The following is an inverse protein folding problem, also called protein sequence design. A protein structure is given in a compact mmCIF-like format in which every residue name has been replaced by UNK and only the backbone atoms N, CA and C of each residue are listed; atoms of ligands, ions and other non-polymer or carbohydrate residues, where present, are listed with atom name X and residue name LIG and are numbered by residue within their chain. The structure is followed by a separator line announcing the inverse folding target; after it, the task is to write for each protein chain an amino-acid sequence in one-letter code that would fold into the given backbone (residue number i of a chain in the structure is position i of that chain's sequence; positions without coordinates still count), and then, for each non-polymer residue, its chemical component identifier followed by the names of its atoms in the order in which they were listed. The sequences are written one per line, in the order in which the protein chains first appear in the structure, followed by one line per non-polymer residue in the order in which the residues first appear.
data_IF_675160903673
#
_entry.id   IF_675160903673
#
_cell.length_a   1.000
_cell.length_b   1.000
_cell.length_c   1.000
_cell.angle_alpha   90.00
_cell.angle_beta   90.00
_cell.angle_gamma   90.00
#
_symmetry.space_group_name_H-M   'P 1'
#
loop_
_entity.id
_entity.type
_entity.pdbx_description
1 polymer ?
#
# COMPACT_ATOMS: atom_id res chain seq x y z
N UNK A 1 -27.91 -40.78 -71.11
CA UNK A 1 -28.45 -39.81 -72.45
C UNK A 1 -27.38 -39.02 -71.90
N UNK A 2 -26.35 -38.49 -73.43
CA UNK A 2 -25.80 -36.85 -73.63
C UNK A 2 -24.90 -36.25 -73.06
N UNK A 3 -23.75 -36.26 -73.58
CA UNK A 3 -22.90 -36.18 -74.36
C UNK A 3 -21.99 -35.50 -74.39
N UNK A 4 -20.25 -35.86 -74.48
CA UNK A 4 -18.91 -35.29 -75.35
C UNK A 4 -18.69 -34.02 -74.73
N UNK A 5 -17.18 -33.88 -73.79
CA UNK A 5 -16.02 -34.11 -74.81
C UNK A 5 -14.64 -33.75 -73.97
N UNK A 6 -13.85 -34.07 -73.31
CA UNK A 6 -12.38 -34.09 -74.62
C UNK A 6 -11.48 -33.28 -73.82
N UNK A 7 -10.15 -33.75 -73.47
CA UNK A 7 -8.94 -33.24 -73.37
C UNK A 7 -8.33 -32.17 -72.99
N UNK A 8 -7.19 -31.90 -72.15
CA UNK A 8 -5.79 -32.29 -72.38
C UNK A 8 -5.67 -32.23 -71.12
N UNK A 9 -4.79 -33.42 -70.38
CA UNK A 9 -3.46 -34.13 -70.79
C UNK A 9 -2.45 -33.24 -70.33
N UNK A 10 -2.01 -32.96 -68.74
CA UNK A 10 -1.01 -33.20 -68.02
C UNK A 10 -0.71 -33.66 -66.83
N UNK A 11 -1.02 -34.58 -67.05
CA UNK A 11 -0.15 -35.60 -65.80
C UNK A 11 1.37 -35.74 -66.57
N UNK A 12 2.43 -35.54 -65.40
CA UNK A 12 2.96 -36.44 -64.72
C UNK A 12 3.98 -36.14 -63.39
N UNK A 13 4.38 -36.45 -62.70
CA UNK A 13 5.12 -36.71 -61.25
C UNK A 13 5.78 -35.48 -61.15
N UNK A 14 5.71 -35.05 -59.17
CA UNK A 14 6.33 -35.72 -58.11
C UNK A 14 6.31 -35.03 -57.08
N UNK A 15 6.36 -35.64 -56.02
CA UNK A 15 6.67 -35.38 -54.46
C UNK A 15 5.85 -34.26 -54.02
N UNK A 16 4.56 -35.53 -52.97
CA UNK A 16 4.42 -34.99 -51.85
C UNK A 16 5.26 -34.12 -51.14
N UNK A 17 5.46 -32.84 -51.02
CA UNK A 17 5.96 -31.71 -50.25
C UNK A 17 4.91 -31.29 -49.34
N UNK A 18 4.80 -31.78 -48.23
CA UNK A 18 4.71 -31.49 -46.27
C UNK A 18 4.73 -30.47 -46.40
N UNK A 19 2.99 -30.98 -45.15
CA UNK A 19 2.82 -30.29 -43.78
C UNK A 19 3.07 -28.78 -43.80
N UNK A 20 2.35 -27.89 -43.70
CA UNK A 20 2.10 -26.77 -43.21
C UNK A 20 2.73 -27.05 -41.35
N UNK A 21 3.74 -27.06 -41.26
CA UNK A 21 4.76 -26.64 -39.96
C UNK A 21 5.53 -25.80 -39.91
N UNK A 22 4.29 -24.56 -39.09
CA UNK A 22 4.99 -23.27 -38.69
C UNK A 22 5.68 -24.03 -37.76
N UNK A 23 6.95 -23.14 -37.36
CA UNK A 23 8.16 -23.27 -37.23
C UNK A 23 7.71 -22.88 -35.85
N UNK A 24 7.04 -23.67 -34.51
CA UNK A 24 7.16 -23.84 -33.09
C UNK A 24 8.71 -22.54 -32.78
N UNK A 25 8.83 -21.50 -32.64
CA UNK A 25 10.19 -20.80 -32.18
C UNK A 25 9.77 -19.29 -32.53
N UNK A 26 9.14 -18.57 -31.95
CA UNK A 26 9.68 -17.34 -31.10
C UNK A 26 8.67 -17.11 -29.95
N UNK A 27 9.15 -17.85 -29.13
CA UNK A 27 8.78 -17.49 -27.74
C UNK A 27 10.30 -16.37 -27.67
N UNK A 28 9.79 -14.98 -27.69
CA UNK A 28 10.49 -14.44 -27.27
C UNK A 28 10.68 -14.37 -25.46
N UNK A 29 11.50 -15.20 -25.03
CA UNK A 29 11.82 -15.23 -23.61
C UNK A 29 12.20 -14.20 -23.16
N UNK A 30 11.69 -13.16 -22.70
CA UNK A 30 12.40 -12.08 -22.38
C UNK A 30 13.23 -12.45 -21.03
N UNK A 31 14.79 -13.05 -21.45
CA UNK A 31 15.49 -13.34 -20.51
C UNK A 31 15.67 -12.17 -19.51
N UNK A 32 14.76 -12.38 -18.25
CA UNK A 32 14.88 -11.15 -17.66
C UNK A 32 16.69 -10.50 -17.18
N UNK A 33 16.70 -9.29 -17.76
CA UNK A 33 17.84 -8.09 -17.45
C UNK A 33 18.48 -8.80 -16.49
N UNK A 34 19.62 -9.90 -16.04
CA UNK A 34 19.89 -9.77 -14.26
C UNK A 34 20.88 -8.61 -14.05
N UNK A 35 21.29 -7.88 -14.83
CA UNK A 35 22.09 -7.09 -14.62
C UNK A 35 20.94 -5.66 -14.55
N UNK A 36 20.90 -4.86 -12.91
CA UNK A 36 20.35 -3.63 -13.16
C UNK A 36 20.52 -2.31 -14.38
N UNK A 37 19.15 -2.42 -15.09
CA UNK A 37 19.81 -0.86 -16.12
C UNK A 37 20.05 0.55 -15.38
N UNK A 38 19.71 0.35 -14.35
CA UNK A 38 20.09 1.39 -13.63
C UNK A 38 21.58 1.47 -13.21
N UNK A 39 22.46 1.97 -13.63
CA UNK A 39 23.90 2.08 -12.92
C UNK A 39 24.18 3.12 -11.76
N UNK A 40 23.23 4.02 -11.70
CA UNK A 40 23.75 5.40 -10.93
C UNK A 40 22.48 5.62 -9.96
N UNK A 41 22.51 6.79 -9.17
CA UNK A 41 21.38 7.39 -8.75
C UNK A 41 21.22 8.65 -9.53
N UNK A 42 19.67 8.98 -9.93
CA UNK A 42 19.30 9.87 -10.86
C UNK A 42 19.07 11.34 -9.78
N UNK A 43 18.46 11.34 -8.65
CA UNK A 43 17.83 11.93 -7.57
C UNK A 43 18.72 13.04 -7.41
N UNK A 44 20.08 12.01 -6.13
CA UNK A 44 21.30 12.70 -5.31
C UNK A 44 22.66 11.80 -6.34
N UNK A 45 23.44 12.65 -6.84
CA UNK A 45 24.63 12.09 -7.59
C UNK A 45 25.38 11.88 -6.52
N UNK A 46 26.50 10.95 -6.51
CA UNK A 46 27.48 10.54 -5.54
C UNK A 46 28.40 11.79 -4.99
N UNK A 47 28.52 12.42 -5.78
CA UNK A 47 29.23 13.93 -5.50
C UNK A 47 28.59 14.87 -4.44
N UNK A 48 27.26 14.65 -4.52
CA UNK A 48 26.39 15.64 -3.84
C UNK A 48 26.42 15.01 -2.25
N UNK A 49 26.29 13.33 -2.36
CA UNK A 49 26.42 12.65 -1.15
C UNK A 49 27.40 12.52 -0.48
N UNK A 50 28.60 12.77 -1.08
CA UNK A 50 30.03 12.89 -0.47
C UNK A 50 30.07 14.27 0.24
N UNK A 51 29.74 15.37 -0.40
CA UNK A 51 29.77 16.60 -0.57
C UNK A 51 28.84 16.83 1.07
N UNK A 52 27.65 16.32 1.12
CA UNK A 52 26.79 16.64 2.31
C UNK A 52 27.74 15.65 3.42
N UNK A 53 28.12 14.45 3.17
CA UNK A 53 29.04 13.91 4.48
C UNK A 53 30.37 14.73 4.80
N UNK A 54 31.05 15.19 4.22
CA UNK A 54 31.75 15.83 4.34
C UNK A 54 31.53 17.23 5.15
N UNK A 55 30.15 18.10 4.56
CA UNK A 55 30.15 19.01 5.70
C UNK A 55 29.40 18.64 7.12
N UNK A 56 28.56 17.38 7.43
CA UNK A 56 27.78 16.45 8.54
C UNK A 56 29.35 16.81 9.43
N UNK A 57 30.77 16.31 9.05
CA UNK A 57 32.03 16.60 9.54
C UNK A 57 32.65 18.03 10.06
N UNK A 58 32.35 18.77 9.20
CA UNK A 58 32.43 20.03 8.90
C UNK A 58 32.01 21.55 9.82
N UNK A 59 30.51 21.24 9.65
CA UNK A 59 29.52 22.21 10.52
C UNK A 59 28.74 21.31 11.50
N UNK A 60 28.82 21.96 12.63
CA UNK A 60 27.51 21.63 13.43
C UNK A 60 26.32 21.47 13.21
N UNK A 61 25.81 22.34 12.67
CA UNK A 61 24.18 22.57 12.33
C UNK A 61 24.14 21.26 11.14
N UNK A 62 25.17 20.66 10.39
CA UNK A 62 25.33 19.77 9.61
C UNK A 62 25.08 18.54 10.02
N UNK A 63 26.08 18.46 11.67
CA UNK A 63 25.90 16.93 12.38
C UNK A 63 24.96 17.14 13.49
N UNK A 64 24.34 18.12 14.20
CA UNK A 64 22.86 17.98 14.18
C UNK A 64 21.98 17.88 13.72
N UNK A 65 21.64 18.38 12.35
CA UNK A 65 20.37 17.58 11.10
C UNK A 65 20.77 16.08 11.20
N UNK A 66 21.88 16.00 10.71
CA UNK A 66 22.48 14.31 10.49
C UNK A 66 21.74 13.44 11.96
N UNK A 67 21.93 13.69 13.29
CA UNK A 67 21.54 13.41 14.75
C UNK A 67 20.24 13.01 14.41
N UNK A 68 19.76 14.31 13.96
CA UNK A 68 17.98 14.65 14.23
C UNK A 68 17.17 13.16 13.62
N UNK A 69 17.69 12.96 11.98
CA UNK A 69 17.07 12.45 10.62
C UNK A 69 17.33 10.81 11.92
N UNK A 70 18.93 10.52 12.06
CA UNK A 70 19.21 9.26 12.48
C UNK A 70 18.53 9.06 13.71
N UNK A 71 18.15 10.02 15.23
CA UNK A 71 17.86 9.21 16.15
C UNK A 71 15.60 9.02 15.78
N UNK A 72 15.45 9.67 14.53
CA UNK A 72 14.06 9.82 14.26
C UNK A 72 14.18 8.23 13.35
N UNK A 73 14.72 8.29 12.89
CA UNK A 73 14.74 7.00 11.82
C UNK A 73 15.00 5.65 12.93
N UNK A 74 16.03 5.95 14.03
CA UNK A 74 15.81 4.38 14.78
C UNK A 74 14.84 4.27 15.93
N UNK A 75 13.99 5.49 16.07
CA UNK A 75 12.69 4.96 16.78
C UNK A 75 12.37 4.32 15.97
N UNK A 76 11.58 4.89 14.96
CA UNK A 76 10.95 4.24 13.66
C UNK A 76 11.33 2.85 13.20
N UNK A 77 12.44 2.73 13.05
CA UNK A 77 12.78 0.98 12.92
C UNK A 77 12.37 0.27 14.22
N UNK A 78 12.68 0.80 15.47
CA UNK A 78 12.16 -0.08 16.36
C UNK A 78 11.15 -0.48 16.52
N UNK A 79 10.02 -0.39 15.50
CA UNK A 79 8.62 -0.84 15.59
C UNK A 79 8.49 -1.81 14.80
N UNK A 80 9.64 -2.27 14.32
CA UNK A 80 9.62 -3.50 13.62
C UNK A 80 8.97 -3.33 11.99
N UNK A 81 9.06 -4.51 11.28
CA UNK A 81 9.21 -4.77 9.55
C UNK A 81 7.15 -4.41 9.87
N UNK A 82 7.08 -5.55 10.43
CA UNK A 82 5.99 -6.19 10.52
C UNK A 82 4.58 -5.04 10.52
N UNK A 83 5.04 -3.82 11.57
CA UNK A 83 4.06 -2.87 12.03
C UNK A 83 3.89 -2.10 10.62
N UNK A 84 4.55 -1.68 9.62
CA UNK A 84 4.31 -1.11 8.60
C UNK A 84 3.40 -1.95 7.22
N UNK A 85 4.18 -3.09 7.18
CA UNK A 85 3.34 -3.98 6.53
C UNK A 85 1.83 -4.22 7.00
N UNK A 86 1.33 -4.11 7.71
CA UNK A 86 0.33 -4.24 8.98
C UNK A 86 -0.17 -2.70 8.22
N UNK A 87 0.30 -1.61 8.67
CA UNK A 87 -0.47 0.05 7.91
C UNK A 87 -0.46 0.01 6.66
N UNK A 88 0.25 -0.90 5.83
CA UNK A 88 -0.60 -0.84 4.27
C UNK A 88 -1.31 -1.76 3.85
N UNK A 89 -2.58 -0.92 4.02
CA UNK A 89 -3.52 -2.08 3.48
C UNK A 89 -3.54 -2.11 1.82
N UNK A 90 -4.23 -3.59 1.37
CA UNK A 90 -4.60 -3.91 -0.04
C UNK A 90 -5.45 -2.89 -0.13
N UNK A 91 -5.79 -3.05 -1.70
CA UNK A 91 -6.80 -2.10 -2.69
C UNK A 91 -8.26 -2.87 -2.18
N UNK A 92 -8.40 -4.02 -1.43
CA UNK A 92 -9.49 -4.42 -0.87
C UNK A 92 -9.95 -3.12 0.32
N UNK A 93 -9.32 -2.82 0.89
CA UNK A 93 -9.71 -1.72 2.10
C UNK A 93 -9.72 -0.50 1.13
N UNK A 94 -11.06 0.01 1.06
CA UNK A 94 -11.49 1.27 0.54
C UNK A 94 -10.27 2.77 0.79
N UNK A 95 -10.15 3.69 0.07
CA UNK A 95 -9.37 4.73 0.33
C UNK A 95 -10.00 5.96 0.37
N UNK A 96 -10.10 6.93 1.26
CA UNK A 96 -11.05 7.86 1.14
C UNK A 96 -10.45 9.28 1.70
N UNK A 97 -10.40 10.76 1.08
CA UNK A 97 -9.68 11.81 1.60
C UNK A 97 -10.45 12.27 2.70
N UNK A 98 -11.68 11.88 2.97
CA UNK A 98 -12.38 12.29 4.37
C UNK A 98 -13.27 11.21 4.91
N UNK A 99 -13.58 11.10 6.27
CA UNK A 99 -14.92 10.18 6.53
C UNK A 99 -16.34 9.95 5.90
N UNK A 100 -16.64 11.73 5.60
CA UNK A 100 -17.76 11.50 5.11
C UNK A 100 -17.28 13.44 4.88
N UNK A 101 -17.75 13.64 3.49
CA UNK A 101 -17.59 15.18 3.17
C UNK A 101 -18.84 15.45 3.27
N UNK A 102 -19.87 15.35 3.60
CA UNK A 102 -21.33 15.87 3.63
C UNK A 102 -21.88 15.67 4.64
N UNK A 103 -22.09 14.71 5.81
CA UNK A 103 -22.17 14.49 6.71
C UNK A 103 -21.05 14.71 7.94
N UNK A 104 -19.87 14.69 7.74
CA UNK A 104 -18.89 14.51 8.78
C UNK A 104 -18.87 13.34 9.52
N UNK A 105 -18.97 13.58 11.04
CA UNK A 105 -18.83 12.43 12.10
C UNK A 105 -19.89 11.40 12.40
N UNK A 106 -19.85 9.95 11.74
CA UNK A 106 -21.07 9.26 12.12
C UNK A 106 -22.04 9.24 13.69
N UNK A 107 -21.53 10.26 14.40
CA UNK A 107 -21.99 10.47 15.88
C UNK A 107 -22.66 11.83 15.89
N UNK A 108 -21.27 13.16 15.95
CA UNK A 108 -21.38 14.31 16.26
C UNK A 108 -21.90 15.06 14.61
N UNK A 109 -22.20 14.52 13.35
CA UNK A 109 -22.83 15.20 12.23
C UNK A 109 -21.38 16.40 11.75
N UNK A 110 -21.94 17.41 11.48
CA UNK A 110 -20.83 18.44 11.13
C UNK A 110 -20.14 18.93 12.16
N UNK A 111 -20.78 18.78 13.09
CA UNK A 111 -19.45 19.74 14.14
C UNK A 111 -17.89 19.30 14.15
N UNK A 112 -17.76 17.80 13.69
CA UNK A 112 -16.07 17.81 13.34
C UNK A 112 -15.51 18.67 11.86
N UNK A 113 -16.38 19.61 11.54
CA UNK A 113 -16.03 20.26 10.69
C UNK A 113 -14.85 21.57 12.03
N UNK A 114 -15.62 21.66 12.57
CA UNK A 114 -14.85 22.84 13.64
C UNK A 114 -13.69 22.26 14.06
N UNK A 115 -13.22 21.58 13.58
CA UNK A 115 -11.65 20.58 13.92
C UNK A 115 -11.15 20.36 12.22
N UNK A 116 -11.78 20.98 11.33
CA UNK A 116 -10.91 20.82 9.92
C UNK A 116 -11.53 19.46 9.40
N UNK A 117 -12.49 18.81 10.22
CA UNK A 117 -12.42 17.04 10.08
C UNK A 117 -11.66 15.65 9.62
N UNK A 118 -10.49 16.16 10.65
CA UNK A 118 -9.20 15.64 11.15
C UNK A 118 -9.32 15.18 12.54
N UNK A 119 -9.63 13.41 12.43
CA UNK A 119 -9.52 12.32 13.17
C UNK A 119 -8.54 12.35 13.70
N UNK A 120 -8.29 12.42 15.27
CA UNK A 120 -6.97 11.87 15.58
C UNK A 120 -6.77 10.58 15.53
N UNK A 121 -5.41 9.95 15.41
CA UNK A 121 -5.01 8.57 15.09
C UNK A 121 -3.79 8.19 16.21
N UNK A 122 -3.49 7.06 16.73
CA UNK A 122 -2.56 6.42 17.30
C UNK A 122 -2.27 4.95 16.27
N UNK A 123 -1.47 5.09 15.81
CA UNK A 123 -1.17 3.72 14.79
C UNK A 123 -0.23 3.00 16.02
N UNK A 124 0.38 2.98 16.80
CA UNK A 124 1.11 2.18 17.35
C UNK A 124 0.12 1.45 18.84
N UNK A 125 -0.60 2.51 19.24
CA UNK A 125 -1.34 2.35 20.50
C UNK A 125 -2.47 1.48 20.52
N UNK A 126 -3.12 2.26 19.33
CA UNK A 126 -4.49 2.44 18.48
C UNK A 126 -4.88 1.62 16.93
N UNK A 127 -3.80 1.21 16.70
CA UNK A 127 -4.22 0.68 15.19
C UNK A 127 -5.53 0.44 14.62
N UNK A 128 -5.83 0.66 13.51
CA UNK A 128 -7.24 0.86 12.79
C UNK A 128 -8.41 1.56 13.47
N UNK A 129 -8.11 2.26 14.14
CA UNK A 129 -9.02 3.38 14.60
C UNK A 129 -8.73 4.91 14.42
N UNK A 130 -9.74 5.65 14.40
CA UNK A 130 -9.91 7.20 14.47
C UNK A 130 -10.42 7.56 15.62
N UNK A 131 -10.12 8.89 16.43
CA UNK A 131 -10.67 9.47 17.46
C UNK A 131 -11.61 10.70 16.89
N UNK A 132 -12.60 10.84 16.85
CA UNK A 132 -13.49 12.46 16.47
C UNK A 132 -12.71 13.35 17.20
N UNK A 133 -12.45 14.32 17.30
CA UNK A 133 -11.71 15.81 18.21
C UNK A 133 -13.14 16.21 18.72
N UNK A 134 -14.15 16.01 17.98
CA UNK A 134 -15.40 17.18 18.53
C UNK A 134 -16.40 16.39 19.48
N UNK A 135 -16.20 15.40 19.52
CA UNK A 135 -17.05 14.00 20.28
C UNK A 135 -16.30 13.22 20.95
N UNK A 136 -15.34 12.73 20.94
CA UNK A 136 -14.23 12.20 21.42
C UNK A 136 -14.38 10.65 21.22
N UNK A 137 -15.46 10.40 20.53
CA UNK A 137 -15.92 8.72 19.79
C UNK A 137 -14.61 8.49 19.11
N UNK A 138 -15.00 6.92 19.43
CA UNK A 138 -13.21 6.01 18.72
C UNK A 138 -14.36 5.31 18.07
N UNK A 139 -13.66 5.17 16.09
CA UNK A 139 -14.44 4.44 15.32
C UNK A 139 -13.26 3.90 14.54
N UNK A 140 -13.23 2.41 14.03
CA UNK A 140 -14.67 1.92 13.80
C UNK A 140 -14.65 1.44 15.28
N UNK A 141 -16.32 0.57 15.48
CA UNK A 141 -16.94 0.44 16.95
C UNK A 141 -16.79 -1.31 17.13
N UNK A 142 -15.93 -2.07 15.36
CA UNK A 142 -15.69 -3.18 16.05
C UNK A 142 -13.85 -3.14 16.16
N UNK A 143 -13.32 -4.80 16.47
CA UNK A 143 -12.01 -5.26 16.55
C UNK A 143 -11.76 -5.04 14.71
N UNK A 144 -11.14 -3.67 14.26
CA UNK A 144 -11.13 -4.24 12.76
C UNK A 144 -9.95 -4.37 12.77
N UNK A 145 -8.56 -4.98 13.59
CA UNK A 145 -7.34 -5.04 13.65
C UNK A 145 -7.36 -6.44 13.17
N UNK A 146 -8.37 -7.20 14.72
CA UNK A 146 -8.45 -8.82 14.10
C UNK A 146 -9.03 -9.07 13.14
N UNK A 147 -10.00 -7.95 12.51
CA UNK A 147 -11.11 -8.40 11.66
C UNK A 147 -9.74 -8.88 9.97
N UNK A 148 -8.74 -7.38 10.00
CA UNK A 148 -7.98 -6.82 9.07
C UNK A 148 -6.99 -8.47 9.05
N UNK A 149 -6.21 -8.20 9.97
CA UNK A 149 -4.97 -9.78 10.27
C UNK A 149 -5.70 -11.35 10.18
N UNK A 150 -7.16 -11.76 10.19
CA UNK A 150 -7.36 -12.54 10.19
C UNK A 150 -7.66 -13.06 8.11
N UNK A 151 -7.81 -12.26 7.97
CA UNK A 151 -7.77 -12.13 6.32
C UNK A 151 -6.49 -11.45 5.45
N UNK A 152 -5.26 -11.86 6.04
CA UNK A 152 -4.14 -11.76 5.67
C UNK A 152 -3.68 -12.88 5.12
N UNK A 153 -2.91 -13.31 3.50
CA UNK A 153 -2.45 -14.42 3.61
C UNK A 153 -0.63 -14.08 4.01
N UNK A 154 -0.09 -14.99 2.98
CA UNK A 154 1.30 -14.86 3.36
C UNK A 154 2.02 -13.29 2.99
N UNK A 155 1.97 -12.81 2.25
CA UNK A 155 2.23 -12.07 1.70
C UNK A 155 1.97 -10.21 2.16
N UNK A 156 0.77 -10.70 3.44
CA UNK A 156 0.20 -9.29 4.01
C UNK A 156 -0.67 -8.96 2.95
N UNK A 157 -1.22 -9.54 2.20
CA UNK A 157 -2.85 -9.19 1.48
C UNK A 157 -4.24 -9.29 1.94
N UNK A 158 -4.73 -8.58 2.17
CA UNK A 158 -5.58 -8.38 2.80
C UNK A 158 -6.95 -9.00 1.52
N UNK A 159 -7.81 -10.13 2.35
CA UNK A 159 -8.90 -10.62 1.48
C UNK A 159 -10.25 -10.49 2.68
N UNK A 160 -10.81 -9.57 2.10
CA UNK A 160 -12.42 -9.33 3.33
C UNK A 160 -13.26 -10.58 3.01
N UNK A 161 -12.95 -11.78 2.50
CA UNK A 161 -14.19 -12.60 1.37
C UNK A 161 -13.13 -14.10 2.71
N UNK A 162 -12.07 -14.04 2.73
CA UNK A 162 -11.19 -14.97 4.03
C UNK A 162 -10.88 -14.69 5.38
N UNK A 163 -11.33 -13.00 5.50
CA UNK A 163 -11.63 -12.85 7.03
C UNK A 163 -12.69 -13.01 7.87
N UNK A 164 -12.34 -13.22 9.23
CA UNK A 164 -13.32 -13.53 10.00
C UNK A 164 -14.52 -13.01 10.76
N UNK A 165 -15.56 -12.79 10.14
CA UNK A 165 -16.76 -11.76 10.35
C UNK A 165 -17.59 -12.02 11.84
N UNK A 166 -16.60 -12.71 12.21
CA UNK A 166 -17.05 -12.66 14.10
C UNK A 166 -16.35 -11.13 14.79
N UNK A 167 -15.44 -10.63 14.27
CA UNK A 167 -15.05 -9.40 14.37
C UNK A 167 -15.66 -8.37 13.87
N UNK A 168 -16.95 -8.21 12.90
CA UNK A 168 -17.81 -7.37 12.27
C UNK A 168 -19.02 -7.19 13.55
N UNK A 169 -18.36 -6.62 14.70
CA UNK A 169 -19.41 -6.65 15.56
C UNK A 169 -19.33 -5.45 16.50
N UNK A 170 -20.26 -4.25 16.67
CA UNK A 170 -19.82 -3.04 17.70
C UNK A 170 -19.61 -3.65 19.25
N UNK A 171 -18.32 -3.18 19.28
CA UNK A 171 -17.66 -3.88 21.03
C UNK A 171 -17.47 -2.88 21.64
N UNK A 172 -17.89 -1.44 21.16
CA UNK A 172 -17.03 -0.12 21.97
C UNK A 172 -18.65 0.56 22.65
N UNK A 173 -19.34 0.20 21.77
CA UNK A 173 -20.99 0.49 22.16
C UNK A 173 -22.24 0.27 22.11
N UNK A 174 -22.30 -1.35 22.64
CA UNK A 174 -22.98 -2.15 22.99
C UNK A 174 -24.56 -1.35 22.98
N UNK A 175 -25.22 -0.28 23.52
CA UNK A 175 -25.75 0.20 23.76
C UNK A 175 -26.65 1.02 22.51
N UNK A 176 -26.21 1.10 21.25
CA UNK A 176 -25.69 1.78 19.79
C UNK A 176 -26.64 0.50 18.44
N UNK A 177 -26.47 -0.80 19.43
CA UNK A 177 -26.59 -2.60 18.68
C UNK A 177 -25.28 -2.78 18.51
N UNK A 178 -25.68 -4.11 17.51
CA UNK A 178 -24.75 -5.14 17.82
C UNK A 178 -24.01 -4.59 16.29
N UNK A 179 -24.64 -3.72 15.13
CA UNK A 179 -23.75 -3.48 13.87
C UNK A 179 -23.90 -2.06 13.64
N UNK A 180 -24.16 -1.25 15.02
CA UNK A 180 -23.54 0.59 14.67
C UNK A 180 -21.91 0.82 14.69
N UNK A 181 -21.64 1.30 13.72
CA UNK A 181 -20.43 1.65 13.60
C UNK A 181 -19.29 1.10 13.47
N UNK A 182 -19.46 -0.41 12.73
CA UNK A 182 -18.82 -1.36 12.23
C UNK A 182 -18.33 -1.19 10.79
N UNK A 183 -17.33 -1.25 10.66
CA UNK A 183 -16.89 -1.11 9.60
C UNK A 183 -16.11 -2.40 9.18
N UNK A 184 -16.06 -3.03 7.69
CA UNK A 184 -15.60 -3.90 7.11
C UNK A 184 -14.58 -4.15 5.88
N UNK A 185 -14.32 -2.71 6.08
CA UNK A 185 -13.06 -2.17 4.70
C UNK A 185 -13.54 -1.16 3.91
N UNK A 186 -14.61 -1.24 3.69
CA UNK A 186 -15.57 -0.74 2.60
C UNK A 186 -16.78 0.71 3.53
N UNK A 187 -16.45 0.97 4.93
CA UNK A 187 -16.86 2.04 5.63
C UNK A 187 -18.17 1.40 6.01
N UNK A 188 -18.22 2.17 7.36
CA UNK A 188 -18.92 2.29 8.26
C UNK A 188 -20.74 2.65 7.43
N UNK A 189 -21.80 2.03 7.95
CA UNK A 189 -23.56 2.53 7.27
C UNK A 189 -24.05 2.67 8.62
N UNK A 190 -24.55 3.98 8.09
CA UNK A 190 -25.28 4.34 9.72
C UNK A 190 -26.67 4.91 8.48
N UNK A 191 -28.04 4.63 8.76
CA UNK A 191 -29.75 5.19 7.87
C UNK A 191 -28.97 5.38 6.76
N UNK A 192 -28.34 4.34 6.04
CA UNK A 192 -28.13 4.66 4.74
C UNK A 192 -27.19 5.24 4.47
N UNK A 193 -26.53 6.23 4.83
CA UNK A 193 -25.27 6.79 4.58
C UNK A 193 -23.79 6.11 4.89
N UNK A 194 -22.81 6.08 3.62
CA UNK A 194 -21.67 5.44 4.18
C UNK A 194 -20.62 6.73 4.77
N UNK A 195 -19.98 5.87 5.72
CA UNK A 195 -18.83 6.40 6.78
C UNK A 195 -17.19 5.99 6.25
N UNK A 196 -16.24 6.43 5.78
CA UNK A 196 -15.10 5.74 5.42
C UNK A 196 -14.24 5.77 6.14
N UNK A 197 -14.51 5.48 7.31
CA UNK A 197 -14.06 5.66 8.78
C UNK A 197 -12.26 4.60 8.58
N UNK A 198 -12.10 3.77 8.40
CA UNK A 198 -10.72 2.73 7.99
C UNK A 198 -10.39 3.52 6.86
N UNK A 199 -11.17 3.73 5.73
CA UNK A 199 -10.85 4.26 4.04
C UNK A 199 -10.00 5.81 4.52
N UNK A 200 -9.73 6.75 5.59
CA UNK A 200 -9.54 7.59 5.98
C UNK A 200 -8.30 7.23 6.50
N UNK A 201 -8.91 6.35 7.81
CA UNK A 201 -7.16 5.75 8.30
C UNK A 201 -6.38 5.40 7.62
N UNK A 202 -6.80 4.65 6.72
CA UNK A 202 -5.06 4.22 5.16
C UNK A 202 -4.84 5.02 4.61
N UNK A 203 -5.89 6.13 4.23
CA UNK A 203 -5.10 7.24 3.83
C UNK A 203 -3.85 7.97 4.56
N UNK A 204 -4.25 8.08 5.55
CA UNK A 204 -3.20 8.47 7.14
C UNK A 204 -2.22 7.77 7.10
N UNK A 205 -2.23 6.65 7.32
CA UNK A 205 -1.43 5.44 7.27
C UNK A 205 -0.23 5.51 6.28
N UNK A 206 -0.60 5.76 4.63
CA UNK A 206 0.00 5.97 3.76
C UNK A 206 1.01 7.05 3.08
N UNK A 207 -0.17 7.86 4.00
CA UNK A 207 0.98 9.29 4.42
C UNK A 207 2.13 9.40 5.75
N UNK A 208 1.41 8.32 6.67
CA UNK A 208 3.14 8.12 8.03
C UNK A 208 3.85 7.60 7.24
N UNK A 209 3.63 6.63 6.00
CA UNK A 209 4.79 5.70 5.66
C UNK A 209 5.60 6.43 4.69
N UNK A 210 4.79 7.11 3.90
CA UNK A 210 6.03 8.27 3.18
C UNK A 210 6.69 9.33 4.01
N UNK A 211 6.62 9.63 5.09
CA UNK A 211 7.04 10.26 6.26
C UNK A 211 8.27 9.38 7.00
N UNK A 212 7.67 8.17 6.64
CA UNK A 212 9.18 7.74 7.42
C UNK A 212 9.89 7.01 6.29
N UNK A 213 9.72 7.02 5.03
CA UNK A 213 10.67 6.80 4.23
C UNK A 213 11.35 7.87 4.07
N UNK A 214 10.68 9.27 4.18
CA UNK A 214 11.67 10.39 3.67
C UNK A 214 13.06 9.99 5.08
N UNK A 215 12.47 10.15 5.78
CA UNK A 215 13.17 10.55 7.56
C UNK A 215 14.72 9.21 7.26
N UNK A 216 13.97 7.85 6.52
CA UNK A 216 15.32 6.62 6.21
C UNK A 216 16.00 7.15 5.10
N UNK A 217 15.66 8.08 3.97
CA UNK A 217 16.39 7.94 2.91
C UNK A 217 17.45 9.53 3.31
N UNK A 218 17.01 10.25 3.88
CA UNK A 218 17.95 11.68 5.07
C UNK A 218 18.61 10.80 6.10
N UNK A 219 18.03 10.36 6.82
CA UNK A 219 19.37 9.25 7.45
C UNK A 219 19.71 8.49 6.84
N UNK A 220 19.68 7.83 5.76
CA UNK A 220 20.89 7.15 5.01
C UNK A 220 22.06 7.86 4.10
N UNK A 221 21.62 9.37 3.55
CA UNK A 221 22.23 9.86 2.46
C UNK A 221 23.30 10.70 3.59
N UNK A 222 23.00 11.14 5.00
CA UNK A 222 23.41 12.19 5.74
C UNK A 222 24.69 11.28 6.72
N UNK A 223 24.21 10.35 7.22
CA UNK A 223 25.13 9.15 7.57
C UNK A 223 25.80 7.95 7.01
N UNK A 224 25.50 7.72 5.72
CA UNK A 224 26.16 6.31 5.20
C UNK A 224 25.64 5.16 5.84
N UNK A 225 24.80 4.89 7.34
CA UNK A 225 24.78 3.88 7.47
C UNK A 225 23.72 2.82 6.89
N UNK A 226 24.15 1.41 6.61
CA UNK A 226 23.29 1.01 5.69
C UNK A 226 21.99 0.37 6.46
N UNK A 227 21.89 0.34 7.23
CA UNK A 227 20.10 0.06 8.46
C UNK A 227 19.25 0.78 7.77
N UNK A 228 19.35 1.85 7.73
CA UNK A 228 18.28 2.65 7.23
C UNK A 228 17.87 2.40 5.83
N UNK A 229 18.97 2.58 5.10
CA UNK A 229 18.92 1.93 3.22
C UNK A 229 17.64 0.44 3.58
N UNK A 230 18.36 -0.39 4.04
CA UNK A 230 17.96 -1.97 4.09
C UNK A 230 16.42 -1.97 4.38
N UNK A 231 16.07 -0.91 5.82
CA UNK A 231 14.57 -1.02 6.43
C UNK A 231 13.74 -0.20 5.63
N UNK A 232 14.26 0.74 4.88
CA UNK A 232 13.39 1.62 3.88
C UNK A 232 13.33 0.78 2.43
N UNK A 233 14.03 0.07 2.01
CA UNK A 233 13.93 -1.00 1.24
C UNK A 233 12.90 -2.12 1.67
N UNK A 234 12.99 -2.98 3.00
CA UNK A 234 11.82 -3.51 2.84
C UNK A 234 10.53 -3.04 2.84
N UNK A 235 10.03 -2.24 3.74
CA UNK A 235 9.01 -1.02 3.24
C UNK A 235 8.48 -1.25 1.79
N UNK A 236 9.20 -1.11 1.25
CA UNK A 236 9.18 -0.93 -0.10
C UNK A 236 8.89 -2.07 -0.70
N UNK A 237 9.07 -3.23 -1.04
CA UNK A 237 9.13 -3.98 -1.10
C UNK A 237 7.81 -4.99 -1.08
N UNK A 238 6.92 -4.51 -0.56
CA UNK A 238 5.64 -5.09 0.02
C UNK A 238 5.01 -4.37 -1.06
#
# INVERSE_FOLDING_TARGET
MKKITVRLLALVLSCVCSMSLLPAGMLVGSAAVKTPIKTKGTIYTEKEIATCRTNVKKYNWASATKNSYCASADKMIANGIDFYYLLMSSNEVWRSYYVSETNGCPNCGLDVYDYGNKYNIDFVNKPFKITCPACSMVFPTNDFESYYKSGLDEHYVFNSQKANKQYLKNVSYPEKGEYWGVDDGTGVVIGGTRYTVIGWYTNQAWSHIYGVLNTLKFAYLYSGEQKYATFGIAILSR
#
